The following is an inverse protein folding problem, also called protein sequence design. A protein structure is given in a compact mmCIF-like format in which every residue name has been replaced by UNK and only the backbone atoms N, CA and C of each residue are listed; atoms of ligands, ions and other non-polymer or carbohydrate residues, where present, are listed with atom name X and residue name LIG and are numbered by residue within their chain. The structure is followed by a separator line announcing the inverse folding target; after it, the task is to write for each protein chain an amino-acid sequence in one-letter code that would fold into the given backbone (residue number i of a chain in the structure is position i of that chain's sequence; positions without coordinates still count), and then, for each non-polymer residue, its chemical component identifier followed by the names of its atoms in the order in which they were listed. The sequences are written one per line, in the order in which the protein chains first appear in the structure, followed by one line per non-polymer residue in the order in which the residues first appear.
data_IF_625537833600
#
_entry.id   IF_625537833600
#
_cell.length_a   1.000
_cell.length_b   1.000
_cell.length_c   1.000
_cell.angle_alpha   90.00
_cell.angle_beta   90.00
_cell.angle_gamma   90.00
#
_symmetry.space_group_name_H-M   'P 1'
#
loop_
_entity.id
_entity.type
_entity.pdbx_description
1 polymer ?
#
# COMPACT_ATOMS: atom_id res chain seq x y z
N UNK A 1 -23.29 51.38 -43.03
CA UNK A 1 -24.29 50.87 -42.11
C UNK A 1 -24.38 49.32 -42.52
N UNK A 2 -23.34 48.59 -41.75
CA UNK A 2 -23.56 47.32 -42.36
C UNK A 2 -24.27 46.19 -41.80
N UNK A 3 -24.77 44.98 -42.07
CA UNK A 3 -25.48 44.40 -41.33
C UNK A 3 -24.87 43.28 -40.40
N UNK A 4 -24.88 43.48 -38.75
CA UNK A 4 -24.63 42.93 -37.32
C UNK A 4 -24.86 41.24 -38.13
N UNK A 5 -23.70 40.12 -38.19
CA UNK A 5 -23.88 39.15 -38.25
C UNK A 5 -24.35 38.11 -36.87
N UNK A 6 -25.45 37.11 -37.05
CA UNK A 6 -26.19 36.50 -35.74
C UNK A 6 -25.10 35.59 -35.33
N UNK A 7 -25.08 35.79 -34.24
CA UNK A 7 -23.87 34.78 -33.38
C UNK A 7 -25.01 33.84 -33.57
N UNK A 8 -23.18 32.25 -33.35
CA UNK A 8 -23.97 31.33 -32.70
C UNK A 8 -24.62 30.94 -31.54
N UNK A 9 -25.73 30.13 -31.91
CA UNK A 9 -26.63 29.47 -30.74
C UNK A 9 -25.44 28.63 -29.91
N UNK A 10 -25.21 28.83 -28.75
CA UNK A 10 -24.43 27.37 -27.96
C UNK A 10 -25.58 26.58 -27.86
N UNK A 11 -25.25 25.48 -28.45
CA UNK A 11 -26.36 24.48 -27.93
C UNK A 11 -25.34 23.41 -26.93
N UNK A 12 -26.25 23.69 -26.13
CA UNK A 12 -25.25 22.93 -24.81
C UNK A 12 -25.01 21.52 -24.81
N UNK A 13 -23.54 21.49 -24.81
CA UNK A 13 -23.03 20.15 -24.82
C UNK A 13 -23.65 19.10 -24.25
N UNK A 14 -24.81 19.25 -23.11
CA UNK A 14 -25.61 18.72 -22.22
C UNK A 14 -26.64 17.75 -23.27
N UNK A 15 -27.17 18.34 -24.64
CA UNK A 15 -27.93 17.63 -25.00
C UNK A 15 -27.68 17.28 -25.96
N UNK A 16 -26.53 16.66 -26.48
CA UNK A 16 -25.89 15.70 -27.58
C UNK A 16 -25.33 14.54 -26.61
N UNK A 17 -25.16 14.05 -25.13
CA UNK A 17 -24.65 13.40 -23.84
C UNK A 17 -26.41 12.40 -24.16
N UNK A 18 -27.44 13.36 -23.95
CA UNK A 18 -28.20 12.03 -23.85
C UNK A 18 -29.15 12.01 -24.90
N UNK A 19 -29.00 11.93 -25.88
CA UNK A 19 -29.44 11.40 -27.04
C UNK A 19 -28.56 10.23 -27.89
N UNK A 20 -27.77 10.09 -27.43
CA UNK A 20 -27.26 8.92 -28.12
C UNK A 20 -26.26 7.85 -27.14
N UNK A 21 -27.63 6.60 -26.87
CA UNK A 21 -26.85 5.46 -26.45
C UNK A 21 -25.73 4.47 -26.02
N UNK A 22 -24.47 5.27 -26.95
CA UNK A 22 -23.45 4.58 -27.06
C UNK A 22 -21.80 4.98 -26.33
N UNK A 23 -22.26 6.68 -25.66
CA UNK A 23 -20.72 6.60 -25.05
C UNK A 23 -20.82 6.08 -23.62
N UNK A 24 -21.99 5.91 -22.84
CA UNK A 24 -22.41 5.81 -21.11
C UNK A 24 -21.71 4.42 -21.21
N UNK A 25 -21.79 3.02 -22.05
CA UNK A 25 -21.39 1.58 -21.83
C UNK A 25 -19.82 1.80 -21.92
N UNK A 26 -19.04 2.36 -21.93
CA UNK A 26 -17.36 2.33 -21.99
C UNK A 26 -17.08 3.28 -20.49
N UNK A 27 -17.88 3.71 -19.64
CA UNK A 27 -17.70 4.17 -18.72
C UNK A 27 -17.54 3.68 -17.18
N UNK A 28 -16.74 3.83 -16.21
CA UNK A 28 -16.52 2.94 -15.46
C UNK A 28 -18.15 2.99 -14.37
N UNK A 29 -18.57 1.68 -13.57
CA UNK A 29 -19.82 2.11 -12.97
C UNK A 29 -19.82 3.23 -11.77
N UNK A 30 -18.56 3.28 -11.47
CA UNK A 30 -18.36 4.66 -10.19
C UNK A 30 -18.36 5.61 -11.46
N UNK A 31 -18.51 5.97 -11.85
CA UNK A 31 -18.06 7.11 -13.47
C UNK A 31 -19.16 7.49 -13.15
N UNK A 32 -19.96 6.35 -13.70
CA UNK A 32 -21.84 6.46 -13.95
C UNK A 32 -22.82 6.74 -12.99
N UNK A 33 -22.31 6.39 -11.70
CA UNK A 33 -22.74 6.76 -10.75
C UNK A 33 -23.06 8.35 -10.11
N UNK A 34 -21.71 8.81 -10.28
CA UNK A 34 -20.66 10.20 -9.94
C UNK A 34 -21.79 11.26 -11.75
N UNK A 35 -21.76 10.86 -12.50
CA UNK A 35 -22.83 11.69 -13.47
C UNK A 35 -24.05 11.94 -12.91
N UNK A 36 -24.72 10.74 -12.45
CA UNK A 36 -26.00 10.68 -12.09
C UNK A 36 -26.51 11.15 -10.81
N UNK A 37 -25.47 11.58 -10.16
CA UNK A 37 -25.33 12.31 -8.67
C UNK A 37 -25.11 13.94 -8.88
N UNK A 38 -24.41 14.45 -10.19
CA UNK A 38 -24.01 15.59 -10.48
C UNK A 38 -25.15 16.11 -10.79
N UNK A 39 -25.96 15.25 -12.13
CA UNK A 39 -26.67 16.22 -12.45
C UNK A 39 -28.31 15.99 -11.96
N UNK A 40 -28.08 15.09 -11.12
CA UNK A 40 -29.74 15.42 -9.93
C UNK A 40 -29.01 16.90 -8.70
N UNK A 41 -27.89 16.95 -8.35
CA UNK A 41 -28.13 18.20 -7.42
C UNK A 41 -27.90 19.47 -8.59
N UNK A 42 -27.51 19.70 -9.48
CA UNK A 42 -27.72 20.46 -10.54
C UNK A 42 -28.33 21.27 -11.21
N UNK A 43 -29.57 19.99 -11.68
CA UNK A 43 -31.01 20.08 -11.42
C UNK A 43 -31.94 20.53 -10.35
N UNK A 44 -31.73 20.10 -9.18
CA UNK A 44 -32.49 20.69 -7.84
C UNK A 44 -32.04 21.98 -7.19
N UNK A 45 -30.81 22.27 -7.64
CA UNK A 45 -30.14 23.87 -7.82
C UNK A 45 -31.17 24.46 -8.58
N UNK A 46 -30.63 24.41 -10.16
CA UNK A 46 -31.33 25.45 -10.87
C UNK A 46 -33.35 25.41 -10.25
N UNK A 47 -33.94 24.45 -9.83
CA UNK A 47 -35.39 24.58 -9.56
C UNK A 47 -35.42 25.21 -8.55
N UNK A 48 -34.34 25.24 -7.30
CA UNK A 48 -34.11 26.48 -6.32
C UNK A 48 -34.40 27.99 -6.59
N UNK A 49 -33.52 28.08 -7.54
CA UNK A 49 -33.16 29.16 -8.33
C UNK A 49 -34.32 29.91 -9.14
N UNK A 50 -34.89 28.81 -9.58
CA UNK A 50 -36.12 29.23 -10.10
C UNK A 50 -37.48 29.53 -9.31
N UNK A 51 -37.58 28.93 -8.65
CA UNK A 51 -38.61 28.68 -7.51
C UNK A 51 -38.30 30.28 -6.61
N UNK A 52 -36.96 30.47 -6.18
CA UNK A 52 -36.67 32.03 -5.81
C UNK A 52 -36.92 33.26 -6.44
N UNK A 53 -36.86 32.95 -7.53
CA UNK A 53 -37.23 33.77 -8.81
C UNK A 53 -38.64 34.14 -8.90
N UNK A 54 -39.90 33.25 -8.48
CA UNK A 54 -40.52 32.92 -9.01
C UNK A 54 -41.61 34.09 -7.58
N UNK A 55 -40.53 33.35 -6.26
CA UNK A 55 -41.74 33.73 -4.80
C UNK A 55 -41.20 35.67 -5.06
N UNK A 56 -39.85 35.72 -5.66
CA UNK A 56 -39.19 37.11 -5.27
C UNK A 56 -40.00 38.39 -6.78
N UNK A 57 -40.08 38.13 -7.53
CA UNK A 57 -41.39 38.29 -8.73
C UNK A 57 -42.45 38.12 -8.41
N UNK A 58 -43.32 39.63 -7.73
CA UNK A 58 -44.93 39.35 -7.15
C UNK A 58 -45.50 39.23 -8.46
N UNK A 59 -46.09 38.12 -8.36
CA UNK A 59 -46.56 37.68 -9.89
C UNK A 59 -47.93 36.65 -9.16
N UNK A 60 -48.94 37.01 -9.44
CA UNK A 60 -50.35 36.91 -9.08
C UNK A 60 -50.61 35.09 -9.04
N UNK A 61 -50.84 34.62 -8.25
CA UNK A 61 -51.12 33.03 -7.97
C UNK A 61 -52.10 32.43 -9.05
N UNK A 62 -52.49 32.86 -10.17
CA UNK A 62 -53.13 32.78 -11.63
C UNK A 62 -51.71 32.31 -12.14
N UNK A 63 -50.99 33.01 -12.46
CA UNK A 63 -49.73 32.72 -13.28
C UNK A 63 -48.70 31.89 -12.46
N UNK A 64 -48.36 31.26 -11.68
CA UNK A 64 -47.07 31.10 -10.66
C UNK A 64 -47.88 29.28 -11.15
N UNK A 65 -49.30 29.20 -10.78
CA UNK A 65 -49.96 27.48 -10.69
C UNK A 65 -49.71 27.08 -12.12
N UNK A 66 -49.24 27.51 -13.23
CA UNK A 66 -49.01 26.69 -13.87
C UNK A 66 -48.07 25.97 -14.58
N UNK A 67 -46.94 27.15 -13.53
CA UNK A 67 -45.03 26.95 -13.90
C UNK A 67 -45.01 26.04 -13.12
N UNK A 68 -45.70 25.78 -11.84
CA UNK A 68 -45.25 25.24 -10.31
C UNK A 68 -45.59 23.91 -10.96
N UNK A 69 -47.24 23.25 -12.05
CA UNK A 69 -47.48 22.15 -12.60
C UNK A 69 -46.70 21.89 -13.65
N UNK A 70 -45.93 22.54 -14.54
CA UNK A 70 -44.59 22.32 -14.89
C UNK A 70 -43.70 21.68 -14.50
N UNK A 71 -43.30 22.19 -13.84
CA UNK A 71 -41.87 21.71 -12.59
C UNK A 71 -42.07 20.36 -11.56
N UNK A 72 -43.16 20.62 -11.35
CA UNK A 72 -43.72 19.53 -10.60
C UNK A 72 -43.55 18.06 -11.76
N UNK A 73 -44.44 18.17 -13.10
CA UNK A 73 -44.19 17.31 -13.64
C UNK A 73 -42.67 16.78 -14.49
N UNK A 74 -42.12 17.75 -14.73
CA UNK A 74 -40.60 17.75 -14.87
C UNK A 74 -39.85 17.04 -13.73
N UNK A 75 -39.66 17.52 -12.80
CA UNK A 75 -39.13 16.39 -11.41
C UNK A 75 -39.28 15.25 -11.43
N UNK A 76 -40.93 14.76 -11.45
CA UNK A 76 -41.71 13.69 -12.08
C UNK A 76 -41.03 12.81 -12.80
N UNK A 77 -40.79 13.31 -13.59
CA UNK A 77 -40.48 12.78 -15.02
C UNK A 77 -38.85 12.00 -14.78
N UNK A 78 -37.46 13.28 -14.74
CA UNK A 78 -36.65 13.24 -13.99
C UNK A 78 -36.41 12.03 -12.80
N UNK A 79 -37.26 11.89 -11.63
CA UNK A 79 -37.19 10.69 -10.94
C UNK A 79 -37.37 9.11 -11.23
N UNK A 80 -38.61 9.37 -12.56
CA UNK A 80 -38.52 8.09 -12.98
C UNK A 80 -37.54 7.53 -14.15
N UNK A 81 -37.05 8.25 -15.04
CA UNK A 81 -35.78 8.52 -15.52
C UNK A 81 -34.52 7.91 -14.55
N UNK A 82 -34.50 8.45 -13.42
CA UNK A 82 -32.76 8.27 -12.23
C UNK A 82 -33.79 6.85 -12.24
N UNK A 83 -34.82 6.51 -11.29
CA UNK A 83 -34.86 5.60 -10.71
C UNK A 83 -34.88 3.89 -11.76
N UNK A 84 -35.00 4.43 -13.39
CA UNK A 84 -34.64 3.43 -14.63
C UNK A 84 -33.71 3.49 -15.33
N UNK A 85 -32.42 4.11 -14.65
CA UNK A 85 -30.81 4.15 -15.02
C UNK A 85 -30.22 3.36 -13.81
N UNK A 86 -30.93 3.85 -12.43
CA UNK A 86 -30.11 2.94 -11.24
C UNK A 86 -30.73 1.35 -11.75
N UNK A 87 -31.87 0.95 -12.04
CA UNK A 87 -32.37 -0.10 -12.29
C UNK A 87 -31.37 -1.01 -13.38
N UNK A 88 -31.09 -0.12 -14.61
CA UNK A 88 -30.30 -0.72 -15.41
C UNK A 88 -28.52 -0.88 -14.73
N UNK A 89 -28.48 -0.31 -14.32
CA UNK A 89 -26.84 0.18 -13.79
C UNK A 89 -26.92 -1.03 -13.10
N UNK A 90 -28.40 -1.64 -11.85
CA UNK A 90 -28.03 -3.03 -11.31
C UNK A 90 -27.98 -3.76 -11.39
N UNK A 91 -28.75 -4.22 -12.49
CA UNK A 91 -28.72 -5.15 -13.74
C UNK A 91 -27.68 -5.52 -14.60
N UNK A 92 -26.38 -4.26 -14.51
CA UNK A 92 -24.73 -4.28 -15.28
C UNK A 92 -24.47 -5.19 -14.29
N UNK A 93 -24.51 -4.40 -13.16
CA UNK A 93 -23.57 -4.94 -12.02
C UNK A 93 -23.70 -6.52 -11.70
N UNK A 94 -25.45 -6.99 -11.16
CA UNK A 94 -25.34 -8.48 -11.31
C UNK A 94 -25.29 -9.64 -12.71
N UNK A 95 -25.28 -8.84 -14.01
CA UNK A 95 -24.50 -9.23 -14.93
C UNK A 95 -23.18 -9.08 -15.30
N UNK A 96 -22.31 -8.72 -14.34
CA UNK A 96 -20.74 -8.42 -14.18
C UNK A 96 -20.50 -9.51 -13.26
N UNK A 97 -21.04 -9.17 -11.86
CA UNK A 97 -20.83 -10.51 -11.10
C UNK A 97 -21.20 -11.53 -11.18
N UNK A 98 -21.92 -11.85 -12.09
CA UNK A 98 -22.49 -13.33 -12.20
C UNK A 98 -20.96 -14.06 -13.55
N UNK A 99 -21.15 -12.60 -14.27
CA UNK A 99 -19.85 -13.28 -15.21
C UNK A 99 -18.61 -14.03 -14.15
N UNK A 100 -18.38 -13.20 -13.30
CA UNK A 100 -17.16 -13.43 -12.36
C UNK A 100 -16.88 -14.48 -11.45
N UNK A 101 -17.90 -14.56 -11.15
CA UNK A 101 -18.50 -15.67 -10.32
C UNK A 101 -18.36 -17.18 -11.39
N UNK A 102 -19.09 -17.35 -12.90
CA UNK A 102 -19.00 -18.14 -13.54
C UNK A 102 -17.28 -18.20 -13.85
N UNK A 103 -16.95 -17.52 -13.91
CA UNK A 103 -14.99 -17.52 -14.38
C UNK A 103 -14.38 -18.40 -13.85
N UNK A 104 -14.59 -17.63 -12.42
CA UNK A 104 -13.84 -17.91 -10.70
C UNK A 104 -14.30 -19.88 -10.91
N UNK A 105 -15.26 -20.05 -10.88
CA UNK A 105 -15.78 -21.37 -10.51
C UNK A 105 -15.69 -22.46 -11.78
N UNK A 106 -15.02 -21.69 -12.89
CA UNK A 106 -14.75 -22.31 -14.29
C UNK A 106 -13.08 -22.13 -14.11
N UNK A 107 -12.33 -20.91 -13.78
CA UNK A 107 -11.14 -21.73 -13.11
C UNK A 107 -10.43 -22.58 -12.09
N UNK A 108 -11.79 -22.48 -11.61
CA UNK A 108 -11.66 -23.49 -9.61
C UNK A 108 -11.57 -24.67 -10.58
N UNK A 109 -12.67 -24.89 -11.24
CA UNK A 109 -12.81 -26.44 -12.29
C UNK A 109 -11.72 -26.90 -13.15
N UNK A 110 -11.23 -26.05 -13.77
CA UNK A 110 -9.64 -26.24 -14.84
C UNK A 110 -8.99 -26.59 -13.86
N UNK A 111 -8.54 -25.98 -12.75
CA UNK A 111 -7.49 -26.03 -11.96
C UNK A 111 -7.31 -27.52 -11.36
N UNK A 112 -8.65 -27.88 -10.97
CA UNK A 112 -8.76 -29.31 -10.46
C UNK A 112 -9.03 -30.21 -11.17
N UNK A 113 -9.10 -30.07 -12.88
CA UNK A 113 -9.26 -30.88 -13.64
C UNK A 113 -7.45 -30.91 -14.31
N UNK A 114 -7.07 -29.80 -14.03
CA UNK A 114 -5.68 -29.90 -14.36
C UNK A 114 -4.98 -30.84 -13.86
N UNK A 115 -4.66 -30.04 -12.21
CA UNK A 115 -4.10 -30.81 -11.61
C UNK A 115 -4.24 -32.64 -11.68
N UNK A 116 -5.93 -32.88 -11.98
CA UNK A 116 -5.98 -34.50 -11.75
C UNK A 116 -5.56 -34.75 -12.77
N UNK A 117 -5.62 -34.24 -14.41
CA UNK A 117 -5.21 -34.83 -14.86
C UNK A 117 -3.71 -34.84 -15.32
N UNK A 118 -2.66 -34.25 -15.12
CA UNK A 118 -1.36 -33.71 -14.11
C UNK A 118 -1.32 -35.05 -13.03
N UNK A 119 -1.72 -34.89 -12.19
CA UNK A 119 -1.30 -35.98 -11.06
C UNK A 119 -1.70 -37.30 -11.60
N UNK A 120 -2.58 -37.56 -12.51
CA UNK A 120 -2.57 -39.11 -13.01
C UNK A 120 -1.62 -39.30 -14.13
N UNK A 121 -1.42 -38.16 -15.00
CA UNK A 121 -0.13 -38.61 -16.30
C UNK A 121 0.84 -38.40 -14.77
N UNK A 122 1.31 -37.80 -13.89
CA UNK A 122 2.57 -38.25 -13.43
C UNK A 122 2.48 -39.29 -12.19
N UNK A 123 1.55 -39.96 -12.03
CA UNK A 123 1.33 -41.76 -11.48
C UNK A 123 1.51 -42.69 -12.51
N UNK A 124 1.27 -42.51 -14.04
CA UNK A 124 1.68 -43.18 -14.69
C UNK A 124 2.86 -43.34 -15.38
N UNK A 125 3.66 -42.39 -15.41
CA UNK A 125 5.28 -41.64 -15.81
C UNK A 125 6.11 -42.22 -14.43
N UNK A 126 5.38 -41.45 -13.12
CA UNK A 126 6.42 -42.02 -12.05
C UNK A 126 5.62 -42.45 -10.53
N UNK A 127 5.98 -43.96 -10.91
CA UNK A 127 5.05 -44.27 -10.24
C UNK A 127 5.79 -44.37 -8.61
N UNK A 128 5.65 -43.79 -7.46
CA UNK A 128 6.15 -44.01 -6.43
C UNK A 128 6.46 -42.53 -5.40
N UNK A 129 6.58 -41.08 -6.69
CA UNK A 129 6.51 -39.68 -6.44
C UNK A 129 4.95 -39.27 -5.35
N UNK A 130 5.00 -39.25 -4.51
CA UNK A 130 4.27 -38.27 -3.42
C UNK A 130 4.34 -37.15 -4.03
N UNK A 131 3.42 -36.04 -4.98
CA UNK A 131 3.41 -34.98 -5.01
C UNK A 131 3.02 -33.90 -3.57
N UNK A 132 3.91 -34.20 -2.60
CA UNK A 132 3.76 -33.17 -1.68
C UNK A 132 4.00 -31.73 -2.21
N UNK A 133 3.29 -30.70 -1.84
CA UNK A 133 3.67 -29.50 -2.81
C UNK A 133 5.31 -29.41 -2.25
N UNK A 134 5.95 -29.19 -3.09
CA UNK A 134 7.30 -29.20 -2.67
C UNK A 134 7.65 -28.03 -1.64
N UNK A 135 7.53 -28.64 -0.21
CA UNK A 135 8.17 -27.05 1.19
C UNK A 135 10.07 -27.06 0.29
N UNK A 136 10.43 -25.55 0.20
CA UNK A 136 11.69 -26.09 -0.23
C UNK A 136 12.54 -26.51 0.76
N UNK A 137 13.50 -26.72 0.18
CA UNK A 137 15.03 -27.09 0.91
C UNK A 137 15.11 -26.19 2.00
N UNK A 138 15.39 -26.35 3.13
CA UNK A 138 15.98 -25.13 4.95
C UNK A 138 16.60 -24.53 3.98
N UNK A 139 16.78 -23.28 4.13
CA UNK A 139 18.10 -22.11 3.19
C UNK A 139 17.99 -21.91 1.88
N UNK A 140 17.13 -22.77 1.30
CA UNK A 140 16.98 -21.87 -0.14
C UNK A 140 15.94 -20.71 -0.11
N UNK A 141 16.72 -19.84 0.03
CA UNK A 141 16.29 -17.92 0.00
C UNK A 141 15.94 -17.87 -1.15
N UNK A 142 16.76 -18.60 -2.66
CA UNK A 142 16.40 -18.07 -3.66
C UNK A 142 14.79 -18.28 -3.55
N UNK A 143 14.34 -19.51 -3.63
CA UNK A 143 12.76 -19.92 -3.40
C UNK A 143 11.82 -19.43 -2.56
N UNK A 144 12.31 -18.79 -2.08
CA UNK A 144 11.71 -17.65 -0.57
C UNK A 144 11.32 -16.39 -1.54
N UNK A 145 12.52 -16.04 -2.06
CA UNK A 145 12.50 -14.80 -3.17
C UNK A 145 11.05 -14.91 -3.85
N UNK A 146 11.49 -15.97 -4.96
CA UNK A 146 10.34 -16.20 -6.24
C UNK A 146 8.82 -16.18 -5.63
N UNK A 147 9.27 -17.05 -4.20
CA UNK A 147 7.44 -16.87 -3.52
C UNK A 147 6.71 -15.34 -2.74
N UNK A 148 7.64 -14.82 -2.50
CA UNK A 148 7.49 -13.39 -2.36
C UNK A 148 7.21 -12.35 -3.51
N UNK A 149 8.02 -12.58 -4.42
CA UNK A 149 7.96 -12.09 -5.53
C UNK A 149 6.27 -12.41 -6.20
N UNK A 150 5.83 -13.76 -6.28
CA UNK A 150 4.37 -14.12 -6.27
C UNK A 150 3.13 -13.24 -5.39
N UNK A 151 3.53 -13.07 -4.27
CA UNK A 151 2.62 -12.16 -3.57
C UNK A 151 2.53 -10.62 -3.84
N UNK A 152 3.35 -10.00 -4.66
CA UNK A 152 3.54 -8.83 -4.90
C UNK A 152 2.43 -7.99 -5.69
N UNK A 153 1.84 -8.96 -6.68
CA UNK A 153 0.73 -8.15 -7.20
C UNK A 153 -0.69 -8.84 -6.65
N UNK A 154 -1.59 -7.85 -6.01
CA UNK A 154 -3.06 -7.38 -4.98
C UNK A 154 -4.00 -7.03 -6.05
N UNK A 155 -4.68 -7.26 -7.05
CA UNK A 155 -5.09 -6.45 -7.55
C UNK A 155 -6.23 -5.68 -7.19
N UNK A 156 -6.76 -6.58 -5.60
CA UNK A 156 -8.07 -5.72 -4.86
C UNK A 156 -7.44 -4.94 -3.66
N UNK A 157 -5.90 -4.39 -3.50
CA UNK A 157 -4.95 -3.80 -2.26
C UNK A 157 -4.54 -2.94 -2.92
N UNK A 158 -5.09 -1.74 -2.46
CA UNK A 158 -4.48 -0.13 -2.89
C UNK A 158 -4.03 -0.16 -4.54
N UNK A 159 -2.86 0.12 -5.02
CA UNK A 159 -2.62 0.43 -6.35
C UNK A 159 -2.34 -0.73 -7.01
N UNK A 160 -2.61 -2.04 -6.54
CA UNK A 160 -2.58 -3.55 -7.29
C UNK A 160 -1.11 -4.04 -6.75
N UNK A 161 -0.82 -3.67 -5.92
CA UNK A 161 0.40 -4.22 -5.25
C UNK A 161 0.93 -4.29 -3.68
N UNK A 162 1.33 -5.13 -2.94
CA UNK A 162 1.82 -5.25 -1.78
C UNK A 162 3.18 -5.01 -1.74
N UNK A 163 3.88 -4.46 -2.41
CA UNK A 163 5.27 -4.27 -2.52
C UNK A 163 5.22 -3.04 -1.67
N UNK A 164 4.37 -1.48 -1.73
CA UNK A 164 4.61 -0.90 -0.13
C UNK A 164 4.40 -1.65 1.01
N UNK A 165 3.31 -1.96 1.09
CA UNK A 165 3.10 -2.49 2.54
C UNK A 165 4.39 -3.47 3.20
N UNK A 166 5.30 -4.21 1.96
CA UNK A 166 6.14 -4.77 2.52
C UNK A 166 7.32 -4.43 2.86
N UNK A 167 7.93 -3.46 1.75
CA UNK A 167 8.58 -2.12 2.40
C UNK A 167 8.44 -1.59 4.00
N UNK A 168 7.19 -1.19 4.11
CA UNK A 168 6.38 -0.41 5.46
C UNK A 168 6.76 -1.68 6.59
N UNK A 169 6.40 -2.89 6.44
CA UNK A 169 6.50 -3.82 7.33
C UNK A 169 8.16 -4.10 7.51
N UNK A 170 9.04 -4.08 6.71
CA UNK A 170 10.49 -4.46 7.01
C UNK A 170 10.93 -3.11 7.98
N UNK A 171 10.79 -1.58 7.33
CA UNK A 171 10.77 -0.70 8.02
C UNK A 171 10.52 -0.96 9.42
N UNK A 172 8.88 -0.72 10.14
CA UNK A 172 8.57 -0.85 11.12
C UNK A 172 8.89 -2.08 12.35
N UNK A 173 8.89 -3.56 11.27
CA UNK A 173 10.06 -4.28 12.33
C UNK A 173 11.36 -3.85 12.85
N UNK A 174 12.34 -3.33 12.13
CA UNK A 174 13.35 -2.73 12.50
C UNK A 174 13.67 -1.08 13.03
N UNK A 175 12.61 -0.64 12.96
CA UNK A 175 12.55 0.81 13.52
C UNK A 175 12.54 1.12 14.93
N UNK A 176 12.29 -0.30 15.46
CA UNK A 176 12.09 0.01 17.00
C UNK A 176 13.37 0.11 17.82
N UNK A 177 14.57 -0.27 17.18
CA UNK A 177 15.87 -0.49 17.70
C UNK A 177 16.40 0.99 18.35
N UNK A 178 17.30 0.70 19.68
CA UNK A 178 17.28 1.45 20.24
C UNK A 178 18.99 1.31 20.68
N UNK A 179 20.04 1.75 20.42
CA UNK A 179 21.09 1.49 20.32
C UNK A 179 21.78 1.65 21.72
N UNK A 180 21.24 2.32 22.75
CA UNK A 180 21.62 2.60 23.83
C UNK A 180 21.36 1.46 24.51
N UNK A 181 20.05 0.83 24.55
CA UNK A 181 19.66 -0.06 25.14
C UNK A 181 20.06 -1.10 24.29
N UNK A 182 19.80 -1.25 23.59
CA UNK A 182 20.55 -2.62 22.56
C UNK A 182 19.05 -3.12 22.46
N UNK A 183 17.93 -2.77 22.10
CA UNK A 183 16.51 -3.60 22.47
C UNK A 183 15.70 -3.44 21.22
N UNK A 184 14.87 -3.66 20.82
CA UNK A 184 14.05 -3.83 19.47
C UNK A 184 14.95 -4.40 18.28
N UNK A 185 14.80 -3.89 17.10
CA UNK A 185 15.82 -3.75 15.90
C UNK A 185 14.64 -4.95 15.06
N UNK A 186 15.12 -5.13 13.94
CA UNK A 186 14.95 -6.11 12.82
C UNK A 186 15.06 -7.68 13.46
N UNK A 187 15.37 -8.13 14.93
CA UNK A 187 14.48 -9.64 15.27
C UNK A 187 14.23 -9.57 15.99
N UNK A 188 13.31 -11.11 15.93
CA UNK A 188 12.50 -11.17 16.56
C UNK A 188 11.62 -11.51 16.40
N UNK A 189 10.68 -10.42 15.07
CA UNK A 189 9.30 -10.66 14.99
C UNK A 189 8.51 -10.25 15.80
N UNK A 190 8.26 -9.09 16.70
CA UNK A 190 7.75 -9.05 17.36
C UNK A 190 6.56 -8.64 17.15
N UNK A 191 6.30 -8.30 16.32
CA UNK A 191 4.31 -7.81 15.69
C UNK A 191 3.82 -9.16 15.70
N UNK A 192 4.35 -10.29 15.29
CA UNK A 192 3.26 -11.71 15.92
C UNK A 192 2.67 -11.59 17.45
N UNK A 193 2.68 -10.47 18.16
CA UNK A 193 2.25 -10.48 19.14
C UNK A 193 1.50 -9.35 19.44
N UNK A 194 0.54 -8.90 19.88
CA UNK A 194 -0.48 -7.65 20.85
C UNK A 194 0.88 -6.49 21.12
N UNK A 195 1.85 -6.95 21.87
CA UNK A 195 2.34 -5.91 22.20
C UNK A 195 2.45 -4.96 21.40
N UNK A 196 3.23 -5.42 20.09
CA UNK A 196 4.01 -4.99 19.53
C UNK A 196 2.83 -4.76 18.15
N UNK A 197 2.23 -6.11 17.75
CA UNK A 197 1.25 -5.91 16.03
C UNK A 197 0.09 -5.15 16.44
N UNK A 198 -0.45 -4.95 18.38
CA UNK A 198 -1.19 -3.94 18.40
C UNK A 198 -0.85 -2.21 18.36
N UNK A 199 0.64 -2.04 18.44
CA UNK A 199 0.88 -0.57 18.29
C UNK A 199 -0.33 -0.35 17.39
N UNK A 200 -0.65 1.34 17.45
CA UNK A 200 -1.44 1.86 16.34
C UNK A 200 -0.26 2.51 15.37
N UNK A 201 0.85 2.59 15.72
CA UNK A 201 2.07 2.83 14.69
C UNK A 201 1.76 1.57 13.83
N UNK A 202 1.41 0.58 13.97
CA UNK A 202 1.59 -0.68 13.12
C UNK A 202 0.57 -1.04 12.58
N UNK A 203 -0.53 -0.04 12.85
CA UNK A 203 -2.22 -0.07 11.92
C UNK A 203 -1.80 -0.21 10.44
N UNK A 204 -2.86 -1.11 9.19
CA UNK A 204 -2.80 -2.03 8.58
C UNK A 204 -1.48 -2.46 8.27
N UNK A 205 -0.23 -3.05 8.55
CA UNK A 205 0.51 -3.97 8.60
C UNK A 205 0.25 -5.09 8.61
N UNK A 206 -0.97 -5.95 9.18
CA UNK A 206 -1.64 -6.77 9.35
C UNK A 206 -1.80 -7.65 8.11
N UNK A 207 -1.95 -6.79 7.13
CA UNK A 207 -2.25 -7.07 5.72
C UNK A 207 -1.24 -7.28 5.10
N UNK A 208 0.06 -7.12 5.15
CA UNK A 208 1.29 -7.22 5.20
C UNK A 208 1.95 -8.37 5.52
N UNK A 209 1.75 -8.97 6.60
CA UNK A 209 1.90 -10.17 7.38
C UNK A 209 0.77 -11.39 6.94
N UNK A 210 -0.16 -11.33 6.66
CA UNK A 210 -1.28 -11.89 5.97
C UNK A 210 -1.11 -12.39 5.10
N UNK A 211 -0.56 -11.59 3.71
CA UNK A 211 -0.15 -11.72 2.30
C UNK A 211 1.69 -12.77 2.36
N UNK A 212 2.14 -12.51 2.98
CA UNK A 212 3.62 -13.76 3.17
C UNK A 212 3.06 -14.54 4.32
N UNK A 213 1.78 -15.21 5.00
CA UNK A 213 1.23 -16.20 5.80
C UNK A 213 1.63 -17.45 4.54
N UNK A 214 1.17 -17.78 3.08
CA UNK A 214 1.47 -18.16 2.08
C UNK A 214 2.62 -18.80 1.86
N UNK A 215 3.81 -18.04 2.16
CA UNK A 215 5.40 -18.23 1.47
C UNK A 215 5.73 -18.81 3.04
N UNK A 216 5.40 -18.17 3.97
CA UNK A 216 5.78 -18.64 5.38
C UNK A 216 5.29 -20.53 5.94
N UNK A 217 3.96 -21.07 5.27
CA UNK A 217 3.56 -22.24 4.87
C UNK A 217 4.32 -22.90 4.26
N UNK A 218 4.85 -22.85 3.30
CA UNK A 218 5.70 -22.83 1.91
C UNK A 218 7.16 -23.19 2.39
N UNK A 219 7.49 -22.72 3.28
CA UNK A 219 8.68 -22.53 3.99
C UNK A 219 9.19 -22.37 4.93
N UNK A 220 8.63 -23.59 5.89
CA UNK A 220 8.28 -23.23 7.09
C UNK A 220 9.61 -23.42 7.98
N UNK A 221 10.99 -23.48 7.57
CA UNK A 221 12.34 -23.09 7.90
C UNK A 221 12.54 -22.20 8.37
N UNK A 222 11.77 -20.44 7.41
CA UNK A 222 12.45 -19.43 7.89
C UNK A 222 11.81 -18.74 9.19
N UNK A 223 12.80 -18.01 9.32
CA UNK A 223 11.97 -17.17 10.82
C UNK A 223 10.92 -16.41 9.98
N UNK A 224 10.42 -15.52 10.58
CA UNK A 224 9.16 -14.64 10.62
C UNK A 224 10.29 -13.47 10.10
N UNK A 225 11.39 -12.79 11.31
CA UNK A 225 12.11 -11.87 11.19
C UNK A 225 12.85 -11.95 9.76
N UNK A 226 13.76 -13.37 9.41
CA UNK A 226 14.13 -13.03 8.05
C UNK A 226 13.10 -12.79 6.92
N UNK A 227 11.79 -13.53 7.18
CA UNK A 227 10.69 -13.19 6.18
C UNK A 227 10.06 -12.12 5.67
N UNK A 228 9.71 -11.42 7.37
CA UNK A 228 9.86 -9.94 6.93
C UNK A 228 10.83 -9.13 6.27
N UNK A 229 11.83 -8.91 6.72
CA UNK A 229 12.92 -8.01 6.27
C UNK A 229 13.45 -8.57 4.88
N UNK A 230 13.51 -9.58 4.26
CA UNK A 230 13.70 -10.49 2.94
C UNK A 230 12.70 -9.70 1.99
N UNK A 231 11.06 -9.96 2.53
CA UNK A 231 9.99 -9.39 1.99
C UNK A 231 10.32 -7.99 1.61
N UNK A 232 10.70 -6.92 2.34
CA UNK A 232 11.19 -5.63 2.34
C UNK A 232 12.15 -5.06 1.00
N UNK A 233 12.86 -5.98 1.16
CA UNK A 233 14.18 -5.91 -0.02
C UNK A 233 13.85 -6.62 -1.16
N UNK A 234 13.08 -7.46 -1.78
CA UNK A 234 12.29 -8.14 -2.84
C UNK A 234 11.52 -7.22 -3.03
N UNK A 235 11.16 -6.50 -2.37
CA UNK A 235 9.72 -5.45 -2.68
C UNK A 235 10.50 -4.10 -3.11
N UNK A 236 11.50 -3.79 -2.87
CA UNK A 236 12.41 -2.53 -3.28
C UNK A 236 13.05 -2.89 -4.65
N UNK A 237 13.65 -4.17 -4.73
CA UNK A 237 14.44 -4.42 -5.84
C UNK A 237 12.95 -4.81 -7.10
N UNK A 238 12.13 -5.56 -7.02
CA UNK A 238 11.02 -5.79 -8.07
C UNK A 238 10.40 -4.90 -8.48
N UNK A 239 10.02 -3.16 -7.77
CA UNK A 239 9.45 -2.55 -7.89
C UNK A 239 10.71 -1.37 -8.93
N UNK A 240 11.69 -2.22 -9.31
CA UNK A 240 12.45 -0.77 -9.70
C UNK A 240 13.42 -0.30 -9.01
N UNK A 241 13.32 -0.80 -7.41
CA UNK A 241 14.75 -0.23 -6.85
C UNK A 241 16.10 -0.93 -6.80
N UNK A 242 17.09 -0.04 -6.33
CA UNK A 242 18.49 -0.49 -6.43
C UNK A 242 18.40 -2.04 -5.66
N UNK A 243 19.18 -2.85 -5.67
CA UNK A 243 19.84 -4.07 -5.09
C UNK A 243 20.42 -4.11 -3.69
N UNK A 244 19.73 -4.39 -2.46
CA UNK A 244 19.60 -3.72 -1.12
C UNK A 244 20.24 -5.28 -0.47
N UNK A 245 21.91 -5.19 -0.19
CA UNK A 245 22.55 -6.11 1.02
C UNK A 245 21.46 -6.27 2.01
N UNK A 246 21.64 -7.76 1.81
CA UNK A 246 20.83 -8.64 2.99
C UNK A 246 21.04 -10.21 3.10
N UNK A 247 21.32 -10.21 4.46
CA UNK A 247 21.72 -11.23 5.17
C UNK A 247 21.14 -12.25 6.28
N UNK A 248 20.67 -13.28 5.65
CA UNK A 248 19.63 -14.18 7.22
C UNK A 248 20.66 -14.67 8.17
N UNK A 249 19.64 -14.97 8.81
CA UNK A 249 19.95 -16.20 10.27
C UNK A 249 19.24 -15.02 11.54
N UNK A 250 18.62 -14.33 10.86
CA UNK A 250 17.60 -13.73 12.39
C UNK A 250 16.41 -15.22 13.06
N UNK A 251 16.93 -14.58 14.72
CA UNK A 251 15.57 -15.47 15.00
C UNK A 251 14.24 -14.75 15.42
N UNK A 252 13.47 -15.93 16.06
CA UNK A 252 12.23 -14.89 16.30
C UNK A 252 11.99 -15.12 17.73
N UNK A 253 11.16 -14.53 18.15
CA UNK A 253 10.57 -14.17 19.62
C UNK A 253 9.73 -15.93 20.20
N UNK A 254 9.86 -16.32 21.47
CA UNK A 254 8.92 -17.37 21.62
C UNK A 254 7.97 -16.54 22.59
N UNK A 255 8.27 -15.44 22.97
CA UNK A 255 6.98 -14.54 24.01
C UNK A 255 7.57 -13.43 23.59
N UNK A 256 6.48 -12.58 24.33
CA UNK A 256 6.32 -10.98 24.31
C UNK A 256 6.91 -10.52 25.49
N UNK A 257 7.61 -10.79 26.26
CA UNK A 257 9.12 -10.61 27.32
C UNK A 257 9.81 -9.63 26.78
N UNK A 258 10.47 -9.92 25.15
CA UNK A 258 11.12 -8.78 24.62
C UNK A 258 10.73 -8.23 23.77
N UNK A 259 10.05 -8.00 23.89
CA UNK A 259 9.03 -7.16 22.63
C UNK A 259 9.42 -5.65 23.04
N UNK A 260 9.91 -4.60 22.86
CA UNK A 260 9.93 -3.52 22.54
C UNK A 260 8.86 -2.43 23.34
N UNK A 261 9.36 -1.50 23.76
CA UNK A 261 7.84 -0.42 24.13
C UNK A 261 7.83 0.53 23.12
N UNK A 262 6.16 0.16 22.73
CA UNK A 262 5.59 1.74 22.12
C UNK A 262 6.12 2.61 22.44
N UNK A 263 6.00 3.46 20.84
CA UNK A 263 6.53 4.78 20.94
C UNK A 263 7.46 5.12 20.27
N UNK A 264 8.46 3.89 19.53
CA UNK A 264 9.70 4.07 19.11
C UNK A 264 9.29 4.73 17.72
N UNK A 265 8.28 4.63 16.97
CA UNK A 265 8.26 4.77 15.59
C UNK A 265 7.96 6.32 15.29
N UNK A 266 7.88 6.72 14.43
CA UNK A 266 8.20 8.25 13.78
C UNK A 266 6.87 8.74 13.87
N UNK A 267 6.08 9.47 14.57
CA UNK A 267 5.17 10.56 14.05
C UNK A 267 4.83 11.40 12.99
N UNK A 268 4.54 11.06 12.06
CA UNK A 268 4.62 11.99 10.49
C UNK A 268 4.22 13.62 10.53
N UNK A 269 3.24 13.60 12.05
CA UNK A 269 2.80 14.88 12.11
C UNK A 269 3.50 15.96 12.81
N UNK A 270 5.25 15.40 12.86
CA UNK A 270 5.97 15.91 13.34
C UNK A 270 6.68 17.08 12.73
N UNK A 271 8.27 17.56 13.03
CA UNK A 271 9.18 17.76 12.26
C UNK A 271 10.34 17.38 12.88
N UNK A 272 11.53 18.03 11.97
CA UNK A 272 13.09 17.63 11.69
C UNK A 272 13.29 17.20 12.65
N UNK A 273 13.36 18.16 14.06
CA UNK A 273 14.15 17.22 15.68
C UNK A 273 13.29 16.32 15.82
N UNK A 274 12.33 15.83 15.92
CA UNK A 274 11.71 14.59 15.83
C UNK A 274 12.19 13.18 15.14
N UNK A 275 12.32 13.76 13.66
CA UNK A 275 13.17 12.44 12.71
C UNK A 275 14.76 12.27 13.79
N UNK A 276 15.65 13.48 14.21
CA UNK A 276 16.31 13.63 14.63
C UNK A 276 16.32 12.59 15.67
N UNK A 277 15.40 12.66 16.89
CA UNK A 277 15.64 12.51 17.94
C UNK A 277 15.12 10.90 17.42
N UNK A 278 14.08 10.36 16.62
CA UNK A 278 13.99 8.87 16.19
C UNK A 278 15.01 8.23 15.63
N UNK A 279 15.62 8.54 14.36
CA UNK A 279 16.98 8.13 13.37
C UNK A 279 18.05 8.43 14.33
N UNK A 280 18.34 9.07 15.29
CA UNK A 280 19.41 8.92 16.10
C UNK A 280 19.69 7.82 17.20
N UNK A 281 18.62 7.88 17.54
CA UNK A 281 18.48 6.63 18.84
C UNK A 281 18.92 5.27 17.98
N UNK A 282 18.58 4.96 16.83
CA UNK A 282 19.03 4.08 16.03
C UNK A 282 20.66 3.99 15.24
N UNK A 283 20.86 5.29 15.46
CA UNK A 283 22.37 5.20 15.18
C UNK A 283 22.37 5.86 13.36
N UNK A 284 21.47 6.47 13.30
CA UNK A 284 21.26 7.38 11.82
C UNK A 284 21.95 8.90 11.79
N UNK A 285 22.37 8.93 11.01
CA UNK A 285 22.51 10.43 10.56
C UNK A 285 21.85 10.91 9.78
N UNK A 286 21.82 12.45 9.83
CA UNK A 286 20.76 13.39 8.53
C UNK A 286 20.89 12.82 7.34
N UNK A 287 21.65 12.56 6.74
CA UNK A 287 21.94 11.97 4.95
C UNK A 287 20.65 10.63 4.90
N UNK A 288 21.37 9.73 6.33
CA UNK A 288 20.61 8.46 6.09
C UNK A 288 19.71 8.47 6.38
N UNK A 289 18.37 9.58 6.83
CA UNK A 289 17.20 9.70 7.70
C UNK A 289 16.70 10.45 5.63
N UNK A 290 17.18 11.64 5.24
CA UNK A 290 16.95 11.51 4.15
C UNK A 290 16.85 10.76 3.05
N UNK A 291 17.55 9.90 2.83
CA UNK A 291 17.18 8.34 1.92
C UNK A 291 16.26 7.97 2.52
N UNK A 292 16.23 7.52 3.90
CA UNK A 292 15.24 6.45 4.14
C UNK A 292 13.73 6.99 4.36
N UNK A 293 13.64 8.22 4.17
CA UNK A 293 12.70 9.36 3.29
C UNK A 293 11.91 9.22 1.98
N UNK A 294 13.35 8.59 1.24
CA UNK A 294 13.10 8.51 -0.63
C UNK A 294 12.17 6.80 -0.36
N UNK A 295 11.49 6.42 0.47
CA UNK A 295 11.12 4.86 0.55
C UNK A 295 9.50 5.60 0.52
N UNK A 296 8.91 6.88 0.54
CA UNK A 296 7.61 7.81 0.26
C UNK A 296 7.53 7.72 -1.03
N UNK A 297 8.64 7.80 -1.81
CA UNK A 297 8.25 7.25 -3.13
C UNK A 297 7.08 5.51 -3.58
N UNK A 298 7.05 5.13 -2.61
CA UNK A 298 6.67 3.90 -2.50
C UNK A 298 4.80 3.98 -1.78
N UNK A 299 3.66 3.36 -2.17
CA UNK A 299 2.63 3.38 -1.71
C UNK A 299 1.94 4.66 -1.76
N UNK A 300 1.04 4.46 -0.70
CA UNK A 300 -0.06 5.70 -0.09
C UNK A 300 -0.50 5.27 1.19
N UNK A 301 -0.74 6.90 1.91
CA UNK A 301 -1.21 6.80 2.92
C UNK A 301 -3.22 6.59 2.91
N UNK A 302 -3.56 6.24 4.37
CA UNK A 302 -5.13 5.71 4.79
C UNK A 302 -5.17 6.17 6.30
N UNK A 303 -6.56 7.12 6.64
CA UNK A 303 -6.85 7.54 7.37
C UNK A 303 -7.37 6.36 8.23
N UNK A 304 -7.32 4.93 8.33
CA UNK A 304 -7.30 4.27 9.06
C UNK A 304 -6.41 3.78 9.50
N UNK A 305 -5.31 3.78 9.07
CA UNK A 305 -3.90 3.29 9.40
C UNK A 305 -2.96 4.53 9.87
N UNK A 306 -2.76 5.36 9.31
CA UNK A 306 -1.65 6.41 9.32
C UNK A 306 -2.24 7.72 10.34
N UNK A 307 -3.77 7.81 9.92
CA UNK A 307 -4.58 9.07 9.75
C UNK A 307 -4.09 10.18 8.69
N UNK A 308 -3.35 10.02 8.05
CA UNK A 308 -2.90 10.73 6.71
C UNK A 308 -4.28 10.38 5.42
N UNK A 309 -3.81 10.80 4.26
CA UNK A 309 -4.71 9.85 3.31
C UNK A 309 -4.11 10.60 2.01
N UNK A 310 -3.82 9.57 1.00
CA UNK A 310 -2.96 9.96 -0.17
C UNK A 310 -1.88 9.77 -0.74
N UNK A 311 -1.73 9.20 -2.01
CA UNK A 311 -0.33 9.21 -2.59
C UNK A 311 0.39 10.38 -2.28
N UNK A 312 1.92 9.87 -2.27
CA UNK A 312 3.07 11.00 -2.40
C UNK A 312 3.32 10.97 -3.96
N UNK A 313 3.45 10.09 -4.78
CA UNK A 313 3.66 10.40 -5.94
C UNK A 313 2.79 9.44 -6.87
N UNK A 314 2.81 9.98 -8.23
CA UNK A 314 1.99 9.59 -9.54
C UNK A 314 1.73 8.18 -9.62
N UNK A 315 3.20 7.45 -9.03
CA UNK A 315 3.37 6.13 -9.82
C UNK A 315 3.62 5.17 -8.08
N UNK A 316 2.86 5.03 -7.39
CA UNK A 316 3.48 4.51 -5.97
C UNK A 316 3.53 2.98 -6.08
N UNK A 317 3.68 2.48 -7.04
CA UNK A 317 4.36 0.89 -7.27
C UNK A 317 5.38 0.94 -8.04
N UNK A 318 5.64 2.17 -8.35
CA UNK A 318 7.72 2.27 -8.97
C UNK A 318 8.24 3.12 -7.81
N UNK A 319 9.75 2.54 -7.79
CA UNK A 319 10.56 2.86 -6.74
C UNK A 319 11.31 3.90 -7.76
N UNK A 320 11.66 5.45 -7.62
CA UNK A 320 12.64 5.98 -8.58
C UNK A 320 12.59 7.19 -7.26
N UNK A 321 13.35 8.02 -7.59
CA UNK A 321 13.88 9.91 -6.75
C UNK A 321 12.70 10.74 -7.25
N UNK A 322 11.46 10.38 -7.75
CA UNK A 322 9.93 11.19 -8.30
C UNK A 322 10.03 12.01 -6.48
N UNK A 323 10.00 11.32 -5.45
CA UNK A 323 9.75 11.80 -4.19
C UNK A 323 10.04 13.08 -3.80
N UNK A 324 11.02 13.13 -4.14
CA UNK A 324 12.26 14.26 -3.98
C UNK A 324 12.45 15.40 -4.90
N UNK A 325 12.07 15.02 -6.13
CA UNK A 325 12.19 16.24 -6.95
C UNK A 325 10.36 16.58 -7.20
N UNK A 326 8.97 15.80 -6.78
CA UNK A 326 8.11 16.44 -6.55
C UNK A 326 8.09 17.71 -4.74
N UNK A 327 8.86 16.82 -4.30
CA UNK A 327 8.85 17.47 -2.88
C UNK A 327 9.74 19.05 -2.84
N UNK A 328 10.62 19.45 -4.02
CA UNK A 328 11.11 20.43 -4.92
C UNK A 328 10.68 21.13 -5.19
N UNK A 329 9.35 20.82 -5.91
CA UNK A 329 9.06 21.25 -7.50
C UNK A 329 7.80 21.96 -7.47
N UNK A 330 6.56 21.26 -6.61
CA UNK A 330 5.49 21.58 -6.07
C UNK A 330 4.98 22.26 -5.22
N UNK A 331 4.14 23.34 -5.10
CA UNK A 331 3.59 24.17 -4.09
C UNK A 331 2.71 23.06 -3.23
N UNK A 332 3.47 23.07 -2.29
CA UNK A 332 2.38 22.33 -1.06
C UNK A 332 1.49 23.26 -0.30
N UNK A 333 0.19 22.63 -0.32
CA UNK A 333 -0.20 23.67 0.59
C UNK A 333 -1.12 23.06 1.78
N UNK A 334 -1.12 23.67 3.00
CA UNK A 334 -1.51 22.62 3.99
C UNK A 334 -2.92 22.42 3.80
N UNK A 335 -3.49 21.00 4.52
CA UNK A 335 -4.75 21.04 4.13
C UNK A 335 -5.03 20.08 5.78
N UNK A 336 -6.41 20.40 6.44
CA UNK A 336 -7.43 19.40 7.51
C UNK A 336 -7.57 18.69 7.18
N UNK A 337 -7.74 17.38 7.17
CA UNK A 337 -8.10 16.25 7.30
C UNK A 337 -9.58 15.95 7.82
N UNK A 338 -10.40 15.12 7.60
CA UNK A 338 -11.91 15.31 8.37
C UNK A 338 -11.54 14.75 9.97
N UNK A 339 -10.26 13.92 10.20
CA UNK A 339 -10.03 13.41 10.94
C UNK A 339 -9.51 14.50 12.02
N UNK A 340 -9.55 15.39 11.66
CA UNK A 340 -8.10 16.82 11.97
C UNK A 340 -6.90 16.77 11.74
N UNK A 341 -6.29 15.95 11.17
CA UNK A 341 -4.74 16.01 11.12
C UNK A 341 -4.51 16.57 9.89
N UNK A 342 -3.19 17.59 10.31
CA UNK A 342 -2.67 18.31 8.89
C UNK A 342 -2.14 17.83 8.28
N UNK A 343 -2.30 17.65 6.89
CA UNK A 343 -1.22 17.27 6.09
C UNK A 343 -0.62 18.61 5.12
N UNK A 344 0.08 18.02 3.76
CA UNK A 344 -0.10 18.85 2.91
C UNK A 344 -0.31 18.51 1.61
N UNK A 345 -0.83 19.25 0.82
CA UNK A 345 -1.22 18.58 -0.78
C UNK A 345 -0.93 19.67 -1.79
N UNK A 346 -0.66 18.39 -3.00
CA UNK A 346 -0.79 19.66 -4.18
C UNK A 346 -2.13 18.88 -5.09
N UNK A 347 -3.03 20.25 -5.29
CA UNK A 347 -3.79 19.66 -6.47
C UNK A 347 -3.21 20.28 -7.95
N UNK A 348 -3.43 19.33 -8.84
CA UNK A 348 -2.80 20.03 -10.14
C UNK A 348 -3.99 20.64 -10.82
N UNK A 349 -4.02 21.88 -11.11
CA UNK A 349 -4.54 23.04 -11.96
C UNK A 349 -5.17 22.39 -13.02
N UNK A 350 -4.45 21.91 -13.83
CA UNK A 350 -5.48 20.61 -15.04
C UNK A 350 -6.26 19.58 -14.37
N UNK A 351 -6.02 18.95 -12.94
CA UNK A 351 -6.27 17.70 -12.62
C UNK A 351 -8.23 17.72 -12.86
N UNK A 352 -8.68 16.17 -13.15
CA UNK A 352 -10.29 16.23 -13.10
C UNK A 352 -10.38 16.32 -11.53
N UNK A 353 -11.41 16.90 -11.21
CA UNK A 353 -12.78 16.60 -9.96
C UNK A 353 -12.02 15.30 -9.46
N UNK A 354 -11.88 13.98 -10.23
CA UNK A 354 -12.11 12.96 -9.37
C UNK A 354 -10.14 12.34 -9.56
N UNK A 355 -9.71 13.45 -9.42
CA UNK A 355 -8.07 12.88 -9.59
C UNK A 355 -7.82 12.77 -8.09
N UNK A 356 -7.17 11.82 -7.35
CA UNK A 356 -6.54 12.17 -6.06
C UNK A 356 -5.30 12.78 -6.06
N UNK A 357 -5.47 14.10 -4.91
CA UNK A 357 -4.01 15.34 -4.80
C UNK A 357 -2.99 14.01 -4.01
N UNK A 358 -1.89 14.82 -4.62
CA UNK A 358 -0.59 14.34 -3.98
C UNK A 358 -0.88 14.73 -2.74
N UNK A 359 0.09 14.27 -1.99
CA UNK A 359 0.02 14.34 -0.08
C UNK A 359 2.20 14.60 -0.29
N UNK A 360 2.08 15.69 0.97
CA UNK A 360 3.72 14.83 1.63
C UNK A 360 3.38 15.03 3.19
N UNK A 361 3.65 14.71 4.31
CA UNK A 361 3.35 14.60 5.51
C UNK A 361 3.95 15.87 6.14
N UNK A 362 3.51 16.42 6.96
CA UNK A 362 4.63 17.66 7.88
C UNK A 362 6.02 16.89 8.05
N UNK A 363 6.40 16.16 8.41
CA UNK A 363 7.90 15.45 8.43
C UNK A 363 8.45 15.53 7.14
N UNK A 364 7.61 15.05 5.69
CA UNK A 364 8.39 15.48 4.56
C UNK A 364 8.81 16.84 4.34
N UNK A 365 7.82 17.56 4.49
CA UNK A 365 8.01 19.13 4.32
C UNK A 365 9.52 19.62 5.09
N UNK A 366 8.97 19.20 6.32
CA UNK A 366 10.72 19.24 7.30
C UNK A 366 12.00 18.97 6.39
N UNK A 367 12.28 18.42 5.66
CA UNK A 367 13.00 17.71 4.71
C UNK A 367 14.10 19.06 3.84
N UNK A 368 12.77 19.70 3.59
CA UNK A 368 12.82 20.83 2.65
C UNK A 368 12.93 22.36 3.51
N UNK A 369 12.77 22.32 4.56
CA UNK A 369 12.76 23.33 5.65
C UNK A 369 14.50 23.54 6.65
N UNK A 370 14.33 22.19 6.95
CA UNK A 370 15.65 22.10 7.21
C UNK A 370 16.71 22.06 6.28
N UNK A 371 18.31 23.09 6.49
CA UNK A 371 19.41 23.17 5.80
C UNK A 371 19.72 21.63 5.53
N UNK A 372 20.08 21.47 6.39
CA UNK A 372 21.12 19.66 6.43
C UNK A 372 20.34 18.95 5.94
N UNK A 373 18.83 18.56 6.05
CA UNK A 373 17.90 17.53 5.10
C UNK A 373 18.06 18.30 3.59
N UNK A 374 17.92 19.22 3.61
CA UNK A 374 17.45 19.79 2.34
C UNK A 374 18.85 19.83 1.39
N UNK A 375 20.23 19.77 1.47
CA UNK A 375 21.13 19.81 0.65
C UNK A 375 20.80 18.39 0.34
N UNK A 376 20.64 17.42 1.07
CA UNK A 376 20.38 15.56 0.48
C UNK A 376 19.31 15.55 -0.41
N UNK A 377 18.18 16.14 -0.22
CA UNK A 377 16.68 16.10 -0.91
C UNK A 377 17.18 16.45 -2.29
N UNK A 378 17.60 17.91 -2.51
CA UNK A 378 18.58 18.24 -3.78
C UNK A 378 19.13 17.35 -4.31
N UNK A 379 20.59 17.05 -3.58
CA UNK A 379 20.95 15.85 -4.53
C UNK A 379 20.21 14.35 -4.58
N UNK A 380 19.53 14.15 -4.21
CA UNK A 380 18.67 13.00 -4.90
C UNK A 380 17.61 12.81 -5.92
N UNK A 381 17.32 14.29 -5.76
CA UNK A 381 16.29 14.56 -6.97
C UNK A 381 17.11 15.15 -8.32
N UNK A 382 18.29 15.61 -8.39
CA UNK A 382 18.78 15.37 -9.18
C UNK A 382 19.68 14.03 -9.59
N UNK A 383 20.48 12.92 -8.71
CA UNK A 383 21.05 12.66 -9.16
C UNK A 383 20.33 11.01 -8.50
N UNK A 384 20.27 10.02 -9.14
CA UNK A 384 18.63 9.10 -9.01
C UNK A 384 19.76 8.08 -8.81
N UNK A 385 20.87 7.67 -9.10
CA UNK A 385 21.73 6.51 -9.34
C UNK A 385 22.57 6.67 -7.59
N UNK A 386 22.74 8.10 -7.73
CA UNK A 386 23.38 8.30 -6.23
C UNK A 386 22.43 8.06 -5.06
N UNK A 387 20.98 8.63 -5.68
CA UNK A 387 20.07 8.00 -4.23
C UNK A 387 20.23 6.80 -3.98
N UNK A 388 19.57 6.04 -5.30
CA UNK A 388 19.77 4.29 -5.09
C UNK A 388 20.72 3.94 -4.39
N UNK A 389 22.04 4.45 -4.63
CA UNK A 389 23.47 3.78 -3.80
C UNK A 389 23.45 4.03 -2.62
N UNK A 390 22.65 5.17 -1.86
CA UNK A 390 22.55 5.84 -0.35
C UNK A 390 21.81 4.55 -0.08
N UNK A 391 20.20 4.53 -0.74
CA UNK A 391 19.10 3.98 0.12
C UNK A 391 19.56 2.57 0.09
N UNK A 392 19.95 1.79 -0.43
CA UNK A 392 20.16 0.41 -0.85
C UNK A 392 21.27 0.40 0.66
N UNK A 393 22.39 1.21 0.91
CA UNK A 393 23.19 0.81 2.05
C UNK A 393 22.44 1.41 3.26
N UNK A 394 22.23 2.06 3.47
CA UNK A 394 20.85 2.57 4.35
C UNK A 394 19.73 1.87 4.55
N UNK A 395 19.37 1.41 3.93
CA UNK A 395 17.90 0.64 4.19
C UNK A 395 17.92 -1.05 4.43
N UNK A 396 19.86 -1.44 3.61
CA UNK A 396 20.46 -2.89 4.37
C UNK A 396 21.11 -2.85 6.21
N UNK A 397 21.57 -1.39 6.13
CA UNK A 397 22.04 -1.15 7.77
C UNK A 397 20.33 -1.07 8.35
N UNK A 398 19.38 -0.42 8.14
CA UNK A 398 18.42 -0.71 8.99
C UNK A 398 17.54 -2.09 9.05
N UNK A 399 17.58 -3.12 7.99
CA UNK A 399 16.96 -4.35 8.24
C UNK A 399 18.34 -5.36 8.94
N UNK A 400 19.21 -4.71 9.73
CA UNK A 400 20.73 -5.17 10.54
C UNK A 400 20.62 -4.60 11.86
N UNK A 401 19.34 -3.66 11.83
CA UNK A 401 19.64 -3.17 13.47
C UNK A 401 19.27 -4.02 14.21
N UNK A 402 20.28 -4.12 15.66
CA UNK A 402 19.99 -4.86 16.39
C UNK A 402 20.77 -6.35 16.21
N UNK A 403 21.21 -6.23 15.13
CA UNK A 403 22.04 -7.27 14.47
C UNK A 403 23.28 -7.36 14.95
N UNK A 404 24.30 -8.46 15.47
CA UNK A 404 25.78 -8.24 15.14
C UNK A 404 25.99 -9.92 15.20
N UNK A 405 27.18 -10.02 13.93
CA UNK A 405 27.73 -10.68 13.23
C UNK A 405 29.61 -10.67 13.88
N UNK A 406 29.77 -11.82 13.19
CA UNK A 406 30.60 -12.84 13.13
C UNK A 406 31.14 -12.37 12.44
N UNK A 407 33.09 -12.16 12.03
CA UNK A 407 33.75 -12.19 10.92
C UNK A 407 33.34 -13.57 9.52
N UNK A 408 32.90 -14.30 10.34
CA UNK A 408 32.22 -15.56 9.31
C UNK A 408 30.48 -15.05 8.63
N UNK A 409 29.84 -13.55 9.38
CA UNK A 409 28.71 -13.40 9.53
C UNK A 409 27.08 -13.91 9.78
N UNK A 410 27.67 -15.03 11.04
CA UNK A 410 26.79 -15.32 11.51
C UNK A 410 26.40 -14.84 12.33
N UNK A 411 24.97 -14.78 12.92
CA UNK A 411 24.68 -13.49 14.20
C UNK A 411 25.21 -14.16 15.58
N UNK A 412 26.06 -12.83 16.67
CA UNK A 412 26.42 -13.60 17.92
C UNK A 412 25.60 -12.67 18.57
N UNK A 413 24.81 -12.41 18.68
CA UNK A 413 24.38 -11.34 19.72
C UNK A 413 22.32 -12.23 20.10
N UNK A 414 22.67 -13.67 19.69
CA UNK A 414 21.61 -14.42 19.75
C UNK A 414 21.58 -15.40 21.50
N UNK A 415 22.99 -15.23 21.80
CA UNK A 415 23.07 -15.58 23.18
C UNK A 415 22.94 -14.75 24.47
N UNK A 416 22.72 -13.17 24.24
CA UNK A 416 22.85 -12.85 25.41
C UNK A 416 21.18 -12.28 26.26
N UNK A 417 20.29 -13.17 24.72
CA UNK A 417 18.86 -13.41 25.21
C UNK A 417 18.64 -14.73 25.76
N UNK A 418 19.19 -14.90 26.61
CA UNK A 418 18.26 -15.60 27.52
C UNK A 418 17.35 -16.60 27.38
N UNK A 419 17.09 -17.47 27.14
CA UNK A 419 16.09 -18.02 26.66
C UNK A 419 14.47 -17.39 25.73
N UNK A 420 14.82 -16.22 24.67
CA UNK A 420 13.62 -16.33 24.08
C UNK A 420 13.93 -16.44 22.59
N UNK A 421 14.73 -16.95 21.79
CA UNK A 421 14.40 -16.58 20.06
C UNK A 421 14.73 -18.31 19.91
N UNK A 422 13.71 -18.12 18.77
CA UNK A 422 13.91 -19.96 17.79
C UNK A 422 14.77 -19.69 16.67
N UNK A 423 15.84 -20.05 16.47
CA UNK A 423 16.70 -19.92 15.47
C UNK A 423 16.02 -20.65 13.96
N UNK A 424 16.08 -20.00 12.70
CA UNK A 424 16.05 -20.49 11.53
C UNK A 424 16.81 -22.09 11.31
N UNK A 425 16.47 -23.06 10.86
CA UNK A 425 17.00 -24.29 10.95
C UNK A 425 18.14 -24.18 10.20
N UNK A 426 19.43 -24.34 10.55
CA UNK A 426 20.75 -24.49 10.13
C UNK A 426 20.71 -25.25 8.94
N UNK A 427 21.26 -24.45 7.37
CA UNK A 427 21.53 -25.61 6.42
C UNK A 427 22.28 -27.14 6.65
N UNK A 428 21.68 -28.06 6.57
CA UNK A 428 22.25 -29.48 6.80
C UNK A 428 23.35 -29.37 5.65
N UNK A 429 24.96 -29.33 6.08
CA UNK A 429 25.81 -29.94 5.09
C UNK A 429 26.14 -30.91 5.23
N UNK A 430 24.96 -32.01 4.30
CA UNK A 430 24.78 -33.55 3.81
C UNK A 430 26.21 -33.31 3.12
N UNK A 431 27.37 -33.89 3.86
CA UNK A 431 28.61 -34.67 3.29
C UNK A 431 27.61 -35.75 3.29
N UNK A 432 27.77 -37.14 2.35
CA UNK A 432 27.59 -38.03 2.41
C UNK A 432 28.20 -38.94 3.40
N UNK A 433 27.35 -39.18 4.90
CA UNK A 433 28.28 -40.35 5.31
C UNK A 433 26.94 -41.31 5.98
N UNK A 434 27.39 -42.64 6.95
CA UNK A 434 25.95 -43.14 7.09
C UNK A 434 25.43 -42.60 8.37
N UNK A 435 24.41 -41.81 8.69
CA UNK A 435 23.95 -42.00 9.95
C UNK A 435 24.22 -43.08 11.19
N UNK A 436 25.11 -42.66 11.90
CA UNK A 436 24.73 -43.17 13.43
C UNK A 436 23.92 -42.44 14.46
N UNK A 437 22.88 -43.42 14.43
CA UNK A 437 22.08 -43.11 15.31
C UNK A 437 22.14 -42.37 17.07
N UNK A 438 21.95 -41.18 17.32
CA UNK A 438 22.05 -40.60 18.27
C UNK A 438 20.84 -40.31 19.05
N UNK A 439 19.83 -41.19 19.64
CA UNK A 439 18.68 -41.10 20.76
C UNK A 439 19.08 -39.90 21.45
N UNK A 440 19.10 -38.39 21.30
CA UNK A 440 18.82 -37.34 21.95
C UNK A 440 17.51 -36.65 22.32
N UNK A 441 16.60 -37.26 23.47
CA UNK A 441 15.36 -36.67 24.03
C UNK A 441 15.62 -35.10 24.57
N UNK A 442 15.71 -33.85 24.04
CA UNK A 442 16.18 -33.05 25.16
C UNK A 442 14.42 -32.70 25.44
N UNK A 443 14.07 -32.80 26.57
CA UNK A 443 13.48 -32.64 27.26
C UNK A 443 13.10 -31.06 27.53
N UNK A 444 11.91 -30.31 27.05
CA UNK A 444 11.78 -28.88 27.49
C UNK A 444 11.28 -29.16 29.53
N UNK A 445 12.01 -28.30 29.82
CA UNK A 445 11.65 -28.16 31.52
C UNK A 445 10.90 -26.90 31.52
N UNK A 446 9.52 -26.60 31.91
CA UNK A 446 8.56 -25.20 32.47
C UNK A 446 9.42 -24.03 32.63
#
# INVERSE_FOLDING_TARGET
MAPRRPRPRTTSHWTTLLTTPTPLLNLTNRSKRRILQATASDMTTAFRRIRHLLETKILSPQHTQPIENVIAQILRTEERHSRDLERQVRRVERRSLRRRIRWMKERRWMRKSFVGVLGKAMKVFYPGRKISAEMSNPGDYSAVRRDIVAQLKKPDYDDGSAGPVFVRLAWHSAGTYDAESDTGGSNGAGMRYEAEGGDPANAGLQHGRAFLEPVKEKNPWITYSDLWTLAGVVAVEEMGGPKVPWKPGRTDLVDDSKVPPRGRLPDGAQGADHLRFIFYRMGFNDQEIVALAGGHNLGRCHMDRSGFEGPWVNNPTRFSNQFFKLLLKLEWKPRTLSNGVQQFNYVDPDADEDDEPLMMLPTDISLITDPSFRQWVERYAEDKDLFFDHFAKVFGKLVELGIRRDEQGAIVNTDNVKGGYVSAPKKSNTATGPAKKQDGCVRARL
#
